data_IF_679366907562
#
_entry.id   IF_679366907562
#
_cell.length_a   1.000
_cell.length_b   1.000
_cell.length_c   1.000
_cell.angle_alpha   90.00
_cell.angle_beta   90.00
_cell.angle_gamma   90.00
#
_symmetry.space_group_name_H-M   'P 1'
#
loop_
_entity.id
_entity.type
_entity.pdbx_description
1 polymer ?
#
# COMPACT_ATOMS: atom_id res chain seq x y z
N UNK A 1 11.47 -35.09 -110.02
CA UNK A 1 10.45 -34.22 -109.36
C UNK A 1 8.98 -34.86 -108.83
N UNK A 2 9.13 -35.38 -107.22
CA UNK A 2 8.22 -35.60 -106.57
C UNK A 2 8.59 -35.66 -105.29
N UNK A 3 8.05 -34.46 -103.70
CA UNK A 3 8.34 -34.84 -102.73
C UNK A 3 7.32 -35.17 -102.26
N UNK A 4 6.84 -36.02 -101.23
CA UNK A 4 6.17 -36.88 -100.41
C UNK A 4 5.51 -36.26 -99.35
N UNK A 5 4.75 -35.59 -99.50
CA UNK A 5 4.34 -34.69 -97.97
C UNK A 5 4.05 -35.35 -97.20
N UNK A 6 4.56 -36.05 -95.93
CA UNK A 6 3.98 -36.77 -94.77
C UNK A 6 2.79 -35.68 -93.78
N UNK A 7 2.01 -35.74 -93.76
CA UNK A 7 0.85 -35.36 -92.50
C UNK A 7 0.93 -36.15 -91.74
N UNK A 8 1.15 -35.07 -90.54
CA UNK A 8 1.13 -35.54 -89.50
C UNK A 8 -0.61 -35.80 -89.05
N UNK A 9 -0.50 -37.14 -87.84
CA UNK A 9 -2.19 -37.19 -87.02
C UNK A 9 -2.05 -35.48 -86.03
N UNK A 10 -3.53 -35.07 -86.21
CA UNK A 10 -3.82 -34.05 -84.89
C UNK A 10 -4.25 -35.24 -83.75
N UNK A 11 -3.35 -35.03 -82.68
CA UNK A 11 -3.97 -35.39 -81.52
C UNK A 11 -4.86 -34.93 -81.15
N UNK A 12 -6.19 -35.50 -80.89
CA UNK A 12 -7.88 -35.19 -80.14
C UNK A 12 -7.43 -35.09 -78.79
N UNK A 13 -7.23 -33.52 -78.10
CA UNK A 13 -7.82 -33.09 -77.13
C UNK A 13 -9.05 -33.24 -76.68
N UNK A 14 -8.73 -34.57 -75.46
CA UNK A 14 -10.28 -34.49 -75.15
C UNK A 14 -10.60 -33.72 -73.56
N UNK A 15 -11.38 -32.71 -73.83
CA UNK A 15 -11.31 -31.12 -73.06
C UNK A 15 -11.90 -31.35 -72.04
N UNK A 16 -12.46 -32.70 -71.97
CA UNK A 16 -13.08 -32.89 -70.41
C UNK A 16 -12.29 -33.71 -69.30
N UNK A 17 -11.04 -33.64 -69.23
CA UNK A 17 -10.00 -34.87 -68.41
C UNK A 17 -9.49 -34.39 -67.28
N UNK A 18 -9.24 -32.69 -67.58
CA UNK A 18 -8.50 -32.25 -66.50
C UNK A 18 -8.58 -31.10 -65.26
N UNK A 19 -10.42 -30.97 -65.24
CA UNK A 19 -11.00 -30.36 -64.19
C UNK A 19 -11.60 -30.49 -62.89
N UNK A 20 -11.41 -31.98 -62.78
CA UNK A 20 -12.11 -32.75 -61.62
C UNK A 20 -10.81 -32.78 -60.84
N UNK A 21 -9.32 -33.20 -60.89
CA UNK A 21 -8.21 -33.54 -60.08
C UNK A 21 -7.57 -32.04 -59.28
N UNK A 22 -7.79 -30.85 -60.37
CA UNK A 22 -7.98 -29.87 -59.53
C UNK A 22 -8.75 -28.99 -58.43
N UNK A 23 -10.13 -29.43 -58.66
CA UNK A 23 -11.37 -29.17 -57.40
C UNK A 23 -10.85 -29.94 -56.17
N UNK A 24 -10.78 -31.59 -56.24
CA UNK A 24 -10.30 -32.41 -55.39
C UNK A 24 -9.05 -31.64 -54.46
N UNK A 25 -7.73 -31.45 -55.44
CA UNK A 25 -6.60 -30.82 -54.46
C UNK A 25 -7.19 -29.66 -53.85
N UNK A 26 -7.82 -29.04 -54.00
CA UNK A 26 -8.02 -27.32 -53.89
C UNK A 26 -8.65 -27.37 -52.35
N UNK A 27 -9.55 -28.57 -52.12
CA UNK A 27 -11.26 -29.12 -51.09
C UNK A 27 -10.24 -29.02 -49.85
N UNK A 28 -9.34 -30.69 -50.06
CA UNK A 28 -8.39 -30.99 -49.18
C UNK A 28 -6.81 -29.38 -48.91
N UNK A 29 -7.12 -29.32 -49.57
CA UNK A 29 -5.76 -27.83 -48.92
C UNK A 29 -6.80 -26.90 -47.99
N UNK A 30 -7.83 -26.80 -48.45
CA UNK A 30 -8.81 -25.86 -47.37
C UNK A 30 -9.20 -26.39 -46.02
N UNK A 31 -9.55 -27.44 -46.15
CA UNK A 31 -9.46 -28.63 -44.81
C UNK A 31 -8.49 -29.05 -44.03
N UNK A 32 -6.99 -28.65 -44.85
CA UNK A 32 -5.88 -28.71 -43.67
C UNK A 32 -5.42 -27.39 -43.55
N UNK A 33 -5.85 -26.40 -43.91
CA UNK A 33 -5.59 -24.85 -43.26
C UNK A 33 -6.44 -24.88 -42.12
N UNK A 34 -7.75 -24.75 -42.14
CA UNK A 34 -8.92 -25.21 -41.02
C UNK A 34 -8.21 -26.05 -39.80
N UNK A 35 -7.69 -26.95 -40.35
CA UNK A 35 -7.37 -27.76 -38.97
C UNK A 35 -6.19 -27.27 -38.40
N UNK A 36 -5.30 -26.42 -39.02
CA UNK A 36 -4.12 -25.62 -38.53
C UNK A 36 -4.56 -24.59 -38.00
N UNK A 37 -5.54 -23.85 -38.35
CA UNK A 37 -6.33 -22.91 -37.16
C UNK A 37 -6.48 -23.36 -36.67
N UNK A 38 -7.43 -24.38 -36.24
CA UNK A 38 -8.07 -25.00 -35.44
C UNK A 38 -7.10 -24.92 -33.93
N UNK A 39 -6.06 -26.08 -34.40
CA UNK A 39 -4.81 -26.22 -33.55
C UNK A 39 -4.21 -24.84 -33.21
N UNK A 40 -4.00 -23.71 -34.05
CA UNK A 40 -3.43 -22.38 -33.30
C UNK A 40 -4.88 -22.14 -32.33
N UNK A 41 -6.15 -21.90 -32.54
CA UNK A 41 -6.60 -21.49 -31.68
C UNK A 41 -6.74 -22.28 -30.15
N UNK A 42 -6.60 -23.71 -30.23
CA UNK A 42 -6.57 -24.57 -28.83
C UNK A 42 -5.31 -24.26 -28.45
N UNK A 43 -3.81 -24.09 -28.73
CA UNK A 43 -3.11 -23.53 -28.54
C UNK A 43 -2.94 -22.24 -27.67
N UNK A 44 -3.71 -21.46 -28.20
CA UNK A 44 -3.94 -19.92 -27.92
C UNK A 44 -4.60 -19.90 -26.68
N UNK A 45 -5.88 -20.79 -26.80
CA UNK A 45 -6.36 -21.10 -25.54
C UNK A 45 -5.95 -21.69 -24.09
N UNK A 46 -5.41 -22.66 -24.41
CA UNK A 46 -4.44 -23.40 -23.33
C UNK A 46 -3.23 -22.01 -22.75
N UNK A 47 -2.36 -21.60 -23.30
CA UNK A 47 -1.68 -20.23 -23.04
C UNK A 47 -2.23 -19.47 -22.43
N UNK A 48 -3.57 -18.94 -22.68
CA UNK A 48 -4.12 -17.84 -22.43
C UNK A 48 -5.12 -18.55 -20.70
N UNK A 49 -4.97 -19.65 -20.86
CA UNK A 49 -5.42 -20.14 -19.60
C UNK A 49 -5.00 -20.67 -18.07
N UNK A 50 -3.49 -21.11 -18.84
CA UNK A 50 -2.15 -20.98 -18.49
C UNK A 50 -2.00 -19.62 -17.92
N UNK A 51 -1.98 -18.71 -18.36
CA UNK A 51 -1.71 -17.19 -17.72
C UNK A 51 -2.58 -16.73 -17.10
N UNK A 52 -4.13 -17.12 -17.07
CA UNK A 52 -4.85 -16.68 -15.98
C UNK A 52 -4.96 -17.76 -14.76
N UNK A 53 -4.63 -18.78 -14.76
CA UNK A 53 -4.35 -19.68 -13.63
C UNK A 53 -2.93 -18.90 -13.19
N UNK A 54 -2.40 -18.50 -13.62
CA UNK A 54 -0.91 -17.66 -13.07
C UNK A 54 -1.48 -16.45 -12.35
N UNK A 55 -2.02 -15.35 -12.81
CA UNK A 55 -2.60 -14.15 -12.70
C UNK A 55 -3.84 -14.69 -11.17
N UNK A 56 -4.35 -15.55 -11.20
CA UNK A 56 -5.09 -16.11 -10.20
C UNK A 56 -4.38 -16.48 -8.92
N UNK A 57 -3.48 -17.15 -8.98
CA UNK A 57 -2.33 -17.46 -7.78
C UNK A 57 -1.56 -16.20 -7.32
N UNK A 58 -0.67 -15.33 -8.40
CA UNK A 58 -0.59 -14.17 -7.76
C UNK A 58 -1.38 -13.37 -6.98
N UNK A 59 -2.55 -13.05 -7.15
CA UNK A 59 -3.30 -12.36 -6.86
C UNK A 59 -4.19 -12.88 -5.26
N UNK A 60 -4.34 -14.32 -5.49
CA UNK A 60 -4.48 -15.14 -3.81
C UNK A 60 -2.97 -15.11 -2.70
N UNK A 61 -2.09 -15.00 -3.62
CA UNK A 61 -0.81 -14.82 -2.50
C UNK A 61 -0.84 -12.94 -2.10
N UNK A 62 -0.93 -12.25 -3.28
CA UNK A 62 -1.33 -10.53 -2.65
C UNK A 62 -2.14 -10.65 -1.79
N UNK A 63 -3.41 -11.05 -1.63
CA UNK A 63 -4.37 -10.95 -0.61
C UNK A 63 -4.03 -11.60 0.48
N UNK A 64 -3.24 -13.30 0.54
CA UNK A 64 -2.95 -13.77 1.82
C UNK A 64 -2.07 -12.45 2.59
N UNK A 65 -0.53 -12.05 1.57
CA UNK A 65 0.32 -10.86 2.27
C UNK A 65 -0.83 -9.28 2.79
N UNK A 66 -1.73 -9.23 1.89
CA UNK A 66 -2.94 -7.63 2.52
C UNK A 66 -3.81 -8.99 4.15
N UNK A 67 -4.23 -9.87 4.22
CA UNK A 67 -4.80 -9.92 5.14
C UNK A 67 -3.69 -10.25 6.24
N UNK A 68 -2.46 -10.60 6.31
CA UNK A 68 -1.52 -10.74 7.08
C UNK A 68 -0.98 -9.19 8.03
N UNK A 69 -0.92 -8.37 7.30
CA UNK A 69 -0.22 -7.03 7.02
C UNK A 69 -1.58 -6.38 8.42
N UNK A 70 -2.96 -6.51 7.49
CA UNK A 70 -4.13 -6.28 8.46
C UNK A 70 -3.89 -6.64 9.95
N UNK A 71 -3.90 -8.13 9.62
CA UNK A 71 -4.40 -8.81 11.10
C UNK A 71 -2.56 -8.30 12.06
N UNK A 72 -1.51 -8.06 11.22
CA UNK A 72 -0.44 -7.51 12.06
C UNK A 72 -0.97 -5.47 12.54
N UNK A 73 -1.59 -5.05 11.82
CA UNK A 73 -1.80 -3.64 12.24
C UNK A 73 -2.98 -4.02 13.45
N UNK A 74 -3.92 -4.80 13.67
CA UNK A 74 -4.79 -5.01 14.56
C UNK A 74 -4.31 -5.13 16.38
N UNK A 75 -2.73 -5.77 15.71
CA UNK A 75 -2.05 -6.38 17.10
C UNK A 75 -1.46 -5.37 17.50
N UNK A 76 -0.93 -4.43 16.48
CA UNK A 76 -0.13 -3.00 17.17
C UNK A 76 -1.00 -2.07 17.81
N UNK A 77 -2.05 -1.97 17.05
CA UNK A 77 -3.47 -1.31 17.75
C UNK A 77 -3.80 -1.75 19.14
N UNK A 78 -4.13 -2.97 19.60
CA UNK A 78 -4.18 -3.49 20.83
C UNK A 78 -2.81 -3.17 21.46
N UNK A 79 -1.63 -3.11 21.52
CA UNK A 79 -0.85 -3.03 22.20
C UNK A 79 -0.98 -1.76 22.76
N UNK A 80 -1.03 -0.35 21.29
CA UNK A 80 -1.37 0.83 21.79
C UNK A 80 -2.28 1.30 23.27
N UNK A 81 -3.06 0.31 22.63
CA UNK A 81 -4.20 0.47 23.68
C UNK A 81 -3.87 -0.28 25.28
N UNK A 82 -3.07 -1.02 25.41
CA UNK A 82 -2.81 -1.66 26.35
C UNK A 82 -1.38 -0.33 27.42
N UNK A 83 -0.71 -0.08 26.45
CA UNK A 83 -0.35 1.26 27.06
C UNK A 83 -0.15 2.59 27.35
N UNK A 84 -1.59 2.82 26.74
CA UNK A 84 -2.22 3.94 26.82
C UNK A 84 -3.15 3.61 28.35
N UNK A 85 -3.55 2.44 28.56
CA UNK A 85 -4.41 2.51 29.38
C UNK A 85 -3.10 2.28 31.07
N UNK A 86 -1.95 1.97 30.89
CA UNK A 86 -1.04 2.09 31.61
C UNK A 86 -0.61 3.59 31.69
N UNK A 87 -0.28 4.26 30.81
CA UNK A 87 -0.09 5.41 30.97
C UNK A 87 -0.99 6.55 31.48
N UNK A 88 -2.26 6.12 31.49
CA UNK A 88 -3.40 7.01 32.11
C UNK A 88 -3.04 6.31 33.85
N UNK A 89 -2.66 4.99 34.06
CA UNK A 89 -2.97 4.68 35.48
C UNK A 89 -1.90 5.47 36.30
N UNK A 90 -0.72 5.43 35.58
CA UNK A 90 0.63 5.94 35.86
C UNK A 90 -0.09 7.72 36.68
N UNK A 91 -0.37 8.31 35.91
CA UNK A 91 -0.75 9.52 35.77
C UNK A 91 -1.40 9.59 36.84
N UNK A 92 -2.70 8.43 36.87
CA UNK A 92 -3.36 8.94 38.06
C UNK A 92 -2.48 8.73 39.71
N UNK A 93 -1.87 7.77 39.34
CA UNK A 93 -1.11 7.47 41.16
C UNK A 93 -0.16 8.38 40.88
N UNK A 94 0.36 9.21 40.10
CA UNK A 94 1.29 10.52 40.39
C UNK A 94 0.88 11.30 40.75
N UNK A 95 -0.56 12.04 39.91
CA UNK A 95 -1.42 12.95 40.57
C UNK A 95 -1.69 12.93 41.98
N UNK A 96 -2.49 11.58 42.40
CA UNK A 96 -2.48 11.14 44.06
C UNK A 96 -1.53 11.41 44.99
N UNK A 97 0.15 11.20 44.29
CA UNK A 97 0.95 11.62 44.93
C UNK A 97 1.19 12.85 45.25
N UNK A 98 1.09 13.90 44.28
CA UNK A 98 0.91 15.28 44.04
C UNK A 98 0.56 15.84 44.92
N UNK A 99 -1.21 15.32 45.41
CA UNK A 99 -2.11 16.12 46.26
C UNK A 99 -1.59 15.67 47.52
N UNK A 100 -1.00 14.32 47.54
CA UNK A 100 -0.65 14.13 48.90
C UNK A 100 0.82 15.56 49.82
N UNK A 101 1.74 15.47 48.88
CA UNK A 101 2.61 16.00 48.87
C UNK A 101 2.08 17.52 48.99
N UNK A 102 1.30 18.20 48.25
CA UNK A 102 0.93 19.81 48.45
C UNK A 102 0.19 19.70 49.98
N UNK A 103 -1.14 18.55 50.61
CA UNK A 103 -1.43 18.97 51.71
C UNK A 103 -0.54 18.55 52.54
N UNK A 104 0.85 17.99 52.40
CA UNK A 104 1.51 18.01 53.36
C UNK A 104 2.56 19.07 53.63
N UNK A 105 2.83 19.87 52.54
CA UNK A 105 3.46 21.32 52.61
C UNK A 105 1.89 22.20 53.26
N UNK A 106 1.14 22.37 52.84
CA UNK A 106 -0.14 23.48 53.56
C UNK A 106 0.31 22.82 54.90
N UNK A 107 0.20 21.81 55.59
CA UNK A 107 0.42 21.53 56.80
C UNK A 107 1.54 21.51 57.35
N UNK A 108 2.58 21.63 56.51
CA UNK A 108 3.77 21.94 57.75
C UNK A 108 3.87 23.74 57.43
N UNK A 109 3.35 24.70 56.51
CA UNK A 109 3.35 26.15 56.66
C UNK A 109 1.95 26.58 57.67
N UNK A 110 1.25 26.00 57.90
CA UNK A 110 0.51 26.00 59.01
C UNK A 110 0.94 26.05 60.45
N UNK A 111 1.74 24.94 60.70
CA UNK A 111 2.76 24.65 61.63
C UNK A 111 3.73 25.41 62.12
N UNK A 112 4.50 25.72 61.10
CA UNK A 112 5.41 27.43 61.01
C UNK A 112 4.78 28.34 61.61
N UNK A 113 3.90 29.14 60.71
CA UNK A 113 2.82 29.66 61.09
C UNK A 113 2.38 29.60 62.68
N UNK A 114 1.93 29.09 63.12
CA UNK A 114 1.45 28.35 64.51
C UNK A 114 2.68 28.63 65.15
N UNK A 115 4.21 28.26 65.27
CA UNK A 115 5.12 28.17 65.87
C UNK A 115 5.95 29.31 65.37
N UNK A 116 5.47 30.56 64.88
CA UNK A 116 6.46 32.39 64.35
C UNK A 116 7.71 31.72 64.08
N UNK A 117 7.88 30.74 63.33
CA UNK A 117 9.16 30.64 62.57
C UNK A 117 9.23 31.66 61.80
N UNK A 118 10.87 32.09 61.54
CA UNK A 118 10.77 32.74 60.43
C UNK A 118 11.13 32.32 59.10
N UNK A 119 9.97 33.86 58.28
CA UNK A 119 10.16 33.42 56.67
C UNK A 119 11.57 33.36 56.33
N UNK A 120 12.44 33.71 56.51
CA UNK A 120 14.09 33.18 56.16
C UNK A 120 14.51 31.81 56.92
N UNK A 121 13.31 31.41 57.55
CA UNK A 121 14.10 29.60 57.76
C UNK A 121 13.86 28.85 56.76
N UNK A 122 14.75 27.74 56.53
CA UNK A 122 14.81 26.71 55.35
C UNK A 122 13.52 25.87 55.18
N UNK A 123 12.86 25.56 56.48
CA UNK A 123 11.69 25.00 56.76
C UNK A 123 10.31 26.13 56.27
N UNK A 124 10.59 27.35 56.15
CA UNK A 124 9.62 27.82 56.04
C UNK A 124 9.35 28.04 54.14
N UNK A 125 10.36 27.94 53.40
CA UNK A 125 11.27 28.25 52.07
C UNK A 125 10.42 27.15 51.59
N UNK A 126 10.70 25.96 52.10
CA UNK A 126 10.26 24.49 51.87
C UNK A 126 9.38 24.14 51.71
N UNK A 127 8.37 24.92 52.85
CA UNK A 127 6.75 24.90 53.07
C UNK A 127 5.94 25.90 51.90
N UNK A 128 6.65 26.76 51.31
CA UNK A 128 6.34 27.80 50.88
C UNK A 128 6.17 27.52 49.53
N UNK A 129 7.24 26.59 48.94
CA UNK A 129 7.93 26.52 47.41
C UNK A 129 6.64 26.06 46.12
N UNK A 130 5.59 26.00 46.95
CA UNK A 130 4.53 25.68 45.76
C UNK A 130 2.90 25.95 45.48
N UNK A 131 2.70 27.15 46.11
CA UNK A 131 0.99 27.10 45.81
C UNK A 131 0.74 28.73 45.99
N UNK A 132 2.24 29.61 45.61
CA UNK A 132 1.55 30.94 45.49
C UNK A 132 1.82 31.08 44.29
N UNK A 133 0.37 31.10 43.05
CA UNK A 133 0.17 31.51 42.03
C UNK A 133 1.10 30.90 41.19
N UNK A 134 1.60 30.00 41.57
CA UNK A 134 2.57 29.07 40.10
C UNK A 134 1.36 28.19 40.12
N UNK A 135 0.40 27.78 39.37
CA UNK A 135 0.10 26.49 38.70
C UNK A 135 1.52 25.98 38.53
N UNK A 136 1.88 25.14 39.39
CA UNK A 136 2.38 24.00 38.62
C UNK A 136 1.86 22.96 37.82
N UNK A 137 1.58 23.83 37.11
CA UNK A 137 0.70 23.45 35.29
C UNK A 137 1.80 21.99 35.30
N UNK A 138 1.60 21.12 35.73
CA UNK A 138 1.86 20.18 36.08
C UNK A 138 2.06 19.66 34.41
N UNK A 139 2.87 19.63 33.55
CA UNK A 139 2.57 19.51 32.25
C UNK A 139 1.60 17.68 31.67
N UNK A 140 1.32 17.65 33.00
CA UNK A 140 0.25 16.29 32.94
C UNK A 140 -1.33 16.79 33.31
N UNK A 141 -1.37 18.05 33.52
CA UNK A 141 -2.73 18.27 33.98
C UNK A 141 -3.36 19.61 32.55
N UNK A 142 -2.50 19.52 31.61
CA UNK A 142 -3.25 19.92 30.05
C UNK A 142 -4.26 18.72 30.11
N UNK A 143 -6.06 19.63 30.76
CA UNK A 143 -7.34 19.24 30.11
C UNK A 143 -7.14 18.50 28.69
N UNK A 144 -6.78 17.26 28.89
CA UNK A 144 -7.57 16.34 28.25
C UNK A 144 -8.90 16.59 27.66
N UNK A 145 -9.97 17.87 27.80
CA UNK A 145 -11.34 18.10 27.68
C UNK A 145 -10.88 17.97 26.19
N UNK A 146 -11.69 16.33 25.36
CA UNK A 146 -12.30 16.74 24.38
C UNK A 146 -11.50 16.23 23.18
N UNK A 147 -10.05 15.62 23.00
CA UNK A 147 -10.11 14.73 21.59
C UNK A 147 -10.56 13.79 21.74
N UNK A 148 -11.83 13.61 22.24
CA UNK A 148 -13.10 12.53 21.83
C UNK A 148 -12.55 12.70 20.55
N UNK A 149 -11.74 12.18 19.49
CA UNK A 149 -12.30 11.92 18.16
C UNK A 149 -13.81 11.73 18.00
N UNK A 150 -14.82 12.66 17.81
CA UNK A 150 -16.13 11.54 18.02
C UNK A 150 -16.32 11.21 16.50
N UNK A 151 -16.85 10.11 16.74
CA UNK A 151 -16.77 9.28 15.58
C UNK A 151 -17.60 10.63 13.94
N UNK A 152 -18.24 11.66 14.63
CA UNK A 152 -18.44 12.61 13.59
C UNK A 152 -17.66 13.14 12.86
N UNK A 153 -15.76 13.65 12.85
CA UNK A 153 -14.40 13.98 12.45
C UNK A 153 -14.53 12.85 11.49
N UNK A 154 -15.16 11.71 11.58
CA UNK A 154 -14.81 10.53 10.18
C UNK A 154 -15.98 10.80 9.12
N UNK A 155 -16.90 11.57 9.25
CA UNK A 155 -17.99 11.73 8.69
C UNK A 155 -17.61 12.82 7.44
N UNK A 156 -16.09 13.20 7.28
CA UNK A 156 -15.63 13.73 5.86
C UNK A 156 -15.66 12.47 5.16
N UNK A 157 -16.22 13.08 3.71
CA UNK A 157 -16.19 11.96 2.97
C UNK A 157 -14.96 11.23 2.34
N UNK A 158 -15.12 10.04 2.73
CA UNK A 158 -14.00 8.83 2.48
C UNK A 158 -13.22 8.89 1.03
N UNK A 159 -13.56 9.92 0.47
CA UNK A 159 -13.17 9.90 -1.06
C UNK A 159 -12.11 10.17 -1.32
N UNK A 160 -11.65 11.22 -0.90
CA UNK A 160 -10.14 11.67 -1.14
C UNK A 160 -9.20 10.89 -0.22
N UNK A 161 -9.41 10.10 0.52
CA UNK A 161 -8.17 9.63 1.56
C UNK A 161 -7.79 8.58 0.89
N UNK A 162 -8.86 7.54 0.55
CA UNK A 162 -8.74 6.81 -0.34
C UNK A 162 -7.62 6.76 -1.78
N UNK A 163 -8.43 8.05 -2.78
CA UNK A 163 -7.00 8.38 -3.64
C UNK A 163 -5.66 8.12 -3.18
N UNK A 164 -5.73 9.25 -1.81
CA UNK A 164 -4.22 9.15 -1.57
C UNK A 164 -3.26 7.88 -1.27
N UNK A 165 -3.93 7.23 -0.45
CA UNK A 165 -3.58 5.86 -0.34
C UNK A 165 -3.54 4.47 -1.63
N UNK A 166 -4.18 4.47 -2.20
CA UNK A 166 -4.09 4.03 -3.86
C UNK A 166 -3.32 4.63 -4.49
N UNK A 167 -2.59 6.01 -4.31
CA UNK A 167 -1.70 6.54 -5.23
C UNK A 167 -0.56 6.05 -4.86
N UNK A 168 -0.07 6.04 -3.42
CA UNK A 168 1.12 4.82 -2.75
C UNK A 168 0.94 3.84 -2.69
N UNK A 169 0.27 2.96 -2.88
CA UNK A 169 0.40 1.61 -3.08
C UNK A 169 0.57 1.42 -4.98
N UNK A 170 -0.27 1.93 -5.67
CA UNK A 170 0.08 1.81 -6.79
C UNK A 170 1.44 2.02 -7.47
N UNK A 171 2.02 3.78 -6.77
CA UNK A 171 3.17 3.78 -6.84
C UNK A 171 4.44 2.88 -6.53
N UNK A 172 4.31 2.20 -5.30
CA UNK A 172 5.04 1.24 -5.01
C UNK A 172 4.88 0.07 -5.65
N UNK A 173 3.59 -0.45 -6.52
CA UNK A 173 3.77 -1.45 -6.98
C UNK A 173 4.13 -1.52 -8.36
N UNK A 174 4.15 0.03 -9.05
CA UNK A 174 4.79 -0.22 -10.19
C UNK A 174 6.46 0.02 -10.04
N UNK A 175 6.79 0.45 -8.77
CA UNK A 175 8.57 0.24 -8.79
C UNK A 175 8.87 -1.07 -8.60
N UNK A 176 7.91 -2.32 -8.06
CA UNK A 176 8.64 -3.39 -8.45
C UNK A 176 8.30 -4.44 -9.42
N UNK A 177 7.57 -3.45 -10.62
CA UNK A 177 6.74 -4.33 -11.75
C UNK A 177 7.68 -3.73 -13.17
N UNK A 178 8.70 -2.83 -13.12
CA UNK A 178 9.39 -2.29 -14.31
C UNK A 178 10.20 -3.33 -14.03
N UNK A 179 10.68 -4.19 -14.89
CA UNK A 179 11.96 -4.95 -15.50
C UNK A 179 13.17 -4.23 -15.35
N UNK A 180 14.25 -4.35 -15.12
CA UNK A 180 15.44 -3.54 -15.28
C UNK A 180 16.15 -3.16 -16.49
N UNK A 181 15.54 -3.16 -17.17
CA UNK A 181 15.51 -2.85 -18.95
C UNK A 181 14.54 -1.53 -19.21
N UNK A 182 14.12 -1.16 -18.07
CA UNK A 182 12.59 0.34 -18.39
C UNK A 182 13.48 1.25 -17.49
N UNK A 183 14.16 1.29 -16.63
CA UNK A 183 15.15 1.81 -15.17
C UNK A 183 15.83 3.08 -15.84
N UNK A 184 16.67 2.53 -16.96
CA UNK A 184 17.73 3.40 -17.64
C UNK A 184 17.09 4.51 -18.51
N UNK A 185 15.44 4.27 -18.95
CA UNK A 185 14.74 5.83 -19.75
C UNK A 185 14.24 6.63 -18.87
N UNK A 186 14.11 5.89 -17.89
CA UNK A 186 13.37 6.92 -16.60
C UNK A 186 14.68 7.79 -15.48
N UNK A 187 15.62 7.58 -16.00
CA UNK A 187 16.93 8.06 -15.51
C UNK A 187 17.35 9.51 -16.41
N UNK A 188 16.91 8.89 -17.79
CA UNK A 188 17.06 10.21 -18.52
C UNK A 188 16.00 11.09 -19.02
N UNK A 189 14.51 11.41 -18.06
CA UNK A 189 14.15 12.31 -17.60
C UNK A 189 13.98 13.15 -16.49
N UNK A 190 14.83 12.20 -15.43
CA UNK A 190 14.85 13.60 -14.55
C UNK A 190 16.23 14.19 -14.42
N UNK A 191 17.15 14.00 -15.32
CA UNK A 191 18.38 14.64 -15.33
C UNK A 191 17.64 16.30 -15.81
N UNK A 192 17.14 16.52 -15.54
CA UNK A 192 16.61 18.14 -15.92
C UNK A 192 15.95 19.04 -14.52
N UNK A 193 15.82 18.60 -13.29
CA UNK A 193 15.59 19.37 -12.58
C UNK A 193 16.98 19.42 -11.40
N UNK A 194 17.16 20.43 -11.64
CA UNK A 194 18.43 21.04 -11.09
C UNK A 194 18.28 20.67 -8.80
N UNK A 195 18.96 20.93 -7.82
CA UNK A 195 19.07 20.05 -6.83
C UNK A 195 19.15 21.26 -5.44
N UNK A 196 18.00 21.33 -4.64
CA UNK A 196 18.20 21.88 -3.91
C UNK A 196 17.86 21.21 -2.51
N UNK A 197 18.47 20.32 -1.96
CA UNK A 197 18.41 20.46 0.06
C UNK A 197 19.25 19.61 0.42
N UNK A 198 21.00 20.27 0.43
CA UNK A 198 21.86 19.62 1.61
C UNK A 198 20.69 19.65 2.77
N UNK A 199 21.10 18.14 3.74
CA UNK A 199 20.78 17.88 5.04
C UNK A 199 21.94 17.53 5.78
N UNK A 200 23.06 18.13 6.59
CA UNK A 200 23.67 17.59 7.51
C UNK A 200 23.06 16.86 8.26
N UNK A 201 23.98 15.21 8.46
CA UNK A 201 23.80 14.72 9.41
C UNK A 201 24.82 13.45 9.47
#
# INVERSE_FOLDING_TARGET
MSAVRKKRPEASRDPNGVDRQDKVSGKTRREESVLEHDLDAREKVKSLHKRLMWSRAVRDEAYGGFLAARDRLRALYRQIDIEKDRVQLERRGFSRRNLRVKKQRSALRDMCMSLNISDDDMVWLDAESSDYKHETDSVTEESSEDETITRETLKKPIANRKIHVWICVVRNIMIFYLPLSGLTLLARFQGNLIPLFKYHC
#
